data_IF_986989105368
#
_entry.id   IF_986989105368
#
_cell.length_a   1.000
_cell.length_b   1.000
_cell.length_c   1.000
_cell.angle_alpha   90.00
_cell.angle_beta   90.00
_cell.angle_gamma   90.00
#
_symmetry.space_group_name_H-M   'P 1'
#
loop_
_entity.id
_entity.type
_entity.pdbx_description
1 polymer ?
#
# COMPACT_ATOMS: atom_id res chain seq x y z
N UNK A 1 -8.59 10.33 16.11
CA UNK A 1 -8.60 10.30 15.08
C UNK A 1 -8.52 11.95 14.60
N UNK A 2 -10.17 11.94 14.85
CA UNK A 2 -10.78 13.65 14.57
C UNK A 2 -9.76 14.83 14.84
N UNK A 3 -9.86 14.72 16.39
CA UNK A 3 -8.73 16.02 16.34
C UNK A 3 -7.78 16.14 16.12
N UNK A 4 -6.75 15.29 15.55
CA UNK A 4 -6.20 15.45 15.09
C UNK A 4 -5.92 16.24 13.51
N UNK A 5 -7.37 15.77 12.46
CA UNK A 5 -7.18 16.30 11.35
C UNK A 5 -7.95 18.01 11.67
N UNK A 6 -8.41 18.24 12.96
CA UNK A 6 -9.20 19.74 13.19
C UNK A 6 -7.51 20.55 13.24
N UNK A 7 -6.81 19.83 14.67
CA UNK A 7 -5.11 20.48 14.50
C UNK A 7 -4.87 20.73 13.45
N UNK A 8 -4.37 19.30 12.56
CA UNK A 8 -3.81 19.63 11.47
C UNK A 8 -4.31 21.12 10.63
N UNK A 9 -5.60 20.85 10.52
CA UNK A 9 -5.79 22.55 9.41
C UNK A 9 -5.87 23.38 10.29
N UNK A 10 -6.04 23.66 11.05
CA UNK A 10 -5.74 24.63 12.03
C UNK A 10 -4.89 25.57 12.17
N UNK A 11 -3.25 24.50 12.12
CA UNK A 11 -2.07 24.48 12.70
C UNK A 11 -1.24 24.85 11.62
N UNK A 12 -1.31 23.61 10.21
CA UNK A 12 -0.29 23.95 9.87
C UNK A 12 -0.67 24.96 8.38
N UNK A 13 0.90 26.10 8.14
CA UNK A 13 0.47 27.39 7.12
C UNK A 13 0.73 26.78 6.14
N UNK A 14 0.42 27.59 4.99
CA UNK A 14 -0.55 27.24 3.43
C UNK A 14 1.22 27.30 2.55
N UNK A 15 2.10 28.12 3.08
CA UNK A 15 3.69 27.67 2.73
C UNK A 15 4.30 26.58 2.50
N UNK A 16 3.84 25.86 4.15
CA UNK A 16 4.38 24.33 3.80
C UNK A 16 3.64 23.14 2.70
N UNK A 17 3.93 23.78 1.86
CA UNK A 17 3.79 22.72 0.11
C UNK A 17 2.81 21.42 0.84
N UNK A 18 4.37 20.84 1.51
CA UNK A 18 3.91 18.61 1.56
C UNK A 18 2.98 18.96 2.87
N UNK A 19 2.76 19.81 3.58
CA UNK A 19 2.07 19.95 5.07
C UNK A 19 0.54 20.42 4.32
N UNK A 20 0.44 21.03 3.59
CA UNK A 20 -0.80 21.44 3.16
C UNK A 20 -1.49 20.49 2.20
N UNK A 21 -1.09 19.81 1.48
CA UNK A 21 -1.22 18.61 0.60
C UNK A 21 -2.01 17.21 1.84
N UNK A 22 -0.82 17.35 2.79
CA UNK A 22 -1.44 16.35 3.46
C UNK A 22 -2.57 16.71 4.20
N UNK A 23 -2.96 17.95 4.67
CA UNK A 23 -4.25 18.79 5.49
C UNK A 23 -5.10 18.67 4.41
N UNK A 24 -5.01 18.83 3.45
CA UNK A 24 -6.19 19.14 2.58
C UNK A 24 -6.70 17.39 2.43
N UNK A 25 -5.80 16.76 2.01
CA UNK A 25 -6.07 15.42 2.24
C UNK A 25 -7.30 14.64 3.16
N UNK A 26 -6.30 15.26 4.47
CA UNK A 26 -6.92 14.48 5.42
C UNK A 26 -8.48 15.13 6.10
N UNK A 27 -8.63 16.62 5.73
CA UNK A 27 -10.21 16.92 5.20
C UNK A 27 -11.07 16.32 4.39
N UNK A 28 -10.48 16.30 3.20
CA UNK A 28 -11.36 15.94 1.72
C UNK A 28 -11.76 14.77 1.84
N UNK A 29 -10.78 13.78 2.67
CA UNK A 29 -11.35 12.24 3.18
C UNK A 29 -11.73 12.29 4.43
N UNK A 30 -12.01 13.14 5.19
CA UNK A 30 -12.09 13.10 6.55
C UNK A 30 -13.22 11.99 7.15
N UNK A 31 -14.53 11.90 5.98
CA UNK A 31 -15.60 10.84 6.55
C UNK A 31 -14.55 9.14 6.89
N UNK A 32 -14.10 8.93 5.25
CA UNK A 32 -13.29 7.95 5.31
C UNK A 32 -12.29 7.48 6.09
N UNK A 33 -11.76 8.41 6.76
CA UNK A 33 -10.63 8.29 7.49
C UNK A 33 -10.97 7.65 9.10
N UNK A 34 -12.54 8.55 9.10
CA UNK A 34 -12.85 8.34 10.60
C UNK A 34 -13.83 6.92 10.87
N UNK A 35 -14.10 6.55 9.47
CA UNK A 35 -15.12 5.43 9.44
C UNK A 35 -13.72 4.32 9.49
N UNK A 36 -12.61 4.12 9.03
CA UNK A 36 -11.44 3.11 9.26
C UNK A 36 -11.06 3.04 10.76
N UNK A 37 -11.03 4.38 11.71
CA UNK A 37 -10.98 4.31 13.24
C UNK A 37 -12.10 3.43 13.68
N UNK A 38 -13.42 4.45 13.40
CA UNK A 38 -14.70 3.41 14.28
C UNK A 38 -15.15 1.84 13.75
N UNK A 39 -14.21 1.58 12.99
CA UNK A 39 -14.74 0.58 12.56
C UNK A 39 -14.00 -0.57 13.62
N UNK A 40 -13.79 -1.27 14.59
CA UNK A 40 -13.41 -2.29 15.31
C UNK A 40 -12.62 -3.63 14.57
N UNK A 41 -11.82 -3.79 15.03
CA UNK A 41 -10.68 -5.16 14.57
C UNK A 41 -10.05 -4.15 13.25
N UNK A 42 -10.19 -3.33 12.70
CA UNK A 42 -9.44 -2.67 11.82
C UNK A 42 -7.50 -2.41 12.07
N UNK A 43 -7.15 -3.09 10.87
CA UNK A 43 -5.77 -3.01 10.76
C UNK A 43 -4.65 -2.90 9.69
N UNK A 44 -3.80 -2.32 9.37
CA UNK A 44 -3.36 -1.83 8.29
C UNK A 44 -2.41 -3.10 8.25
N UNK A 45 -2.09 -4.39 8.66
CA UNK A 45 -0.82 -5.08 9.02
C UNK A 45 -1.03 -6.52 8.20
N UNK A 46 -2.04 -6.69 7.16
CA UNK A 46 -2.24 -7.07 6.07
C UNK A 46 -2.15 -7.19 4.65
N UNK A 47 -2.30 -5.79 4.74
CA UNK A 47 -1.84 -4.74 3.36
C UNK A 47 -0.02 -4.61 3.58
N UNK A 48 0.03 -4.60 4.83
CA UNK A 48 1.62 -4.47 5.16
C UNK A 48 2.54 -5.56 5.07
N UNK A 49 1.75 -6.67 5.30
CA UNK A 49 2.29 -8.10 4.72
C UNK A 49 2.21 -8.30 3.42
N UNK A 50 1.71 -7.86 2.47
CA UNK A 50 1.01 -8.38 1.17
C UNK A 50 2.54 -7.39 0.11
N UNK A 51 2.09 -5.85 1.00
CA UNK A 51 3.36 -5.16 0.20
C UNK A 51 4.57 -5.07 0.37
N UNK A 52 4.88 -6.10 2.07
CA UNK A 52 6.40 -6.30 1.77
C UNK A 52 7.06 -7.60 0.86
N UNK A 53 5.79 -8.49 1.15
CA UNK A 53 5.95 -9.87 0.23
C UNK A 53 6.07 -9.17 -1.25
N UNK A 54 5.51 -7.81 -2.06
CA UNK A 54 5.79 -7.28 -3.23
C UNK A 54 6.66 -7.10 -3.49
N UNK A 55 7.17 -5.85 -2.33
CA UNK A 55 8.82 -5.24 -2.49
C UNK A 55 9.85 -6.09 -2.66
N UNK A 56 9.68 -7.25 -1.81
CA UNK A 56 10.79 -8.30 -1.80
C UNK A 56 10.84 -9.35 -3.14
N UNK A 57 9.61 -9.63 -3.64
CA UNK A 57 9.54 -10.10 -5.18
C UNK A 57 10.11 -8.99 -5.74
N UNK A 58 9.82 -7.70 -5.95
CA UNK A 58 9.94 -6.90 -7.08
C UNK A 58 11.89 -6.91 -7.02
N UNK A 59 12.13 -6.71 -5.71
CA UNK A 59 13.85 -6.83 -5.72
C UNK A 59 14.03 -8.23 -6.58
N UNK A 60 13.63 -9.47 -6.37
CA UNK A 60 14.12 -10.65 -6.72
C UNK A 60 13.97 -10.59 -8.56
N UNK A 61 12.81 -9.82 -8.69
CA UNK A 61 12.66 -9.77 -10.22
C UNK A 61 12.97 -8.88 -11.03
N UNK A 62 14.17 -7.79 -10.44
CA UNK A 62 14.39 -6.41 -10.95
C UNK A 62 15.15 -6.96 -11.97
N UNK A 63 15.12 -5.87 -13.07
CA UNK A 63 15.73 -6.22 -14.40
C UNK A 63 15.34 -6.83 -15.48
N UNK A 64 14.20 -7.86 -14.90
CA UNK A 64 13.34 -8.90 -16.15
C UNK A 64 12.59 -7.44 -16.95
N UNK A 65 12.17 -7.03 -17.96
CA UNK A 65 12.04 -6.15 -18.89
C UNK A 65 10.58 -6.96 -19.52
N UNK A 66 10.60 -8.26 -19.52
CA UNK A 66 9.04 -8.85 -19.93
C UNK A 66 8.28 -9.35 -18.93
N UNK A 67 7.31 -9.82 -19.27
CA UNK A 67 6.44 -10.16 -18.10
C UNK A 67 5.99 -11.78 -17.76
N UNK A 68 7.02 -12.48 -18.53
CA UNK A 68 6.89 -13.93 -18.75
C UNK A 68 8.18 -13.91 -17.57
N UNK A 69 9.49 -13.91 -17.90
CA UNK A 69 10.54 -13.98 -17.00
C UNK A 69 10.47 -13.18 -15.43
N UNK A 70 9.36 -12.29 -15.56
CA UNK A 70 9.19 -11.68 -14.22
C UNK A 70 8.20 -12.70 -13.26
N UNK A 71 7.64 -13.26 -14.27
CA UNK A 71 6.28 -14.03 -13.90
C UNK A 71 6.89 -15.18 -13.54
N UNK A 72 7.96 -15.55 -13.70
CA UNK A 72 8.51 -16.81 -13.58
C UNK A 72 9.52 -16.46 -12.36
N UNK A 73 10.14 -15.74 -12.22
CA UNK A 73 11.00 -15.73 -11.27
C UNK A 73 10.10 -14.98 -9.99
N UNK A 74 9.44 -14.13 -10.23
CA UNK A 74 8.42 -14.43 -8.38
C UNK A 74 7.98 -15.47 -8.51
N UNK A 75 7.37 -15.75 -9.40
CA UNK A 75 6.47 -17.84 -8.21
C UNK A 75 7.63 -18.46 -8.02
N UNK A 76 8.78 -19.02 -8.98
CA UNK A 76 10.00 -19.46 -8.15
C UNK A 76 10.03 -19.42 -7.20
N UNK A 77 10.30 -17.89 -6.53
CA UNK A 77 10.96 -17.40 -5.33
C UNK A 77 9.39 -17.24 -4.07
N UNK A 78 8.19 -17.40 -4.49
CA UNK A 78 6.86 -17.04 -3.95
C UNK A 78 6.48 -18.81 -3.77
N UNK A 79 7.32 -20.05 -4.30
CA UNK A 79 6.72 -21.27 -4.25
C UNK A 79 5.67 -21.74 -5.07
N UNK A 80 5.17 -20.66 -6.05
CA UNK A 80 4.35 -20.96 -6.94
C UNK A 80 4.30 -21.35 -8.27
N UNK A 81 5.72 -22.41 -8.39
CA UNK A 81 5.34 -23.02 -9.99
C UNK A 81 4.82 -24.15 -10.00
N UNK A 82 4.12 -24.62 -9.04
CA UNK A 82 2.75 -25.31 -9.56
C UNK A 82 1.65 -24.46 -10.38
N UNK A 83 1.41 -22.99 -10.02
CA UNK A 83 0.32 -22.39 -11.21
C UNK A 83 0.96 -22.09 -12.02
N UNK A 84 2.18 -22.72 -12.44
CA UNK A 84 2.50 -21.93 -13.96
C UNK A 84 2.83 -23.27 -14.55
N UNK A 85 2.93 -24.31 -14.04
CA UNK A 85 2.08 -26.32 -14.57
C UNK A 85 0.91 -26.37 -14.80
N UNK A 86 0.41 -25.97 -13.92
CA UNK A 86 -1.28 -26.35 -13.83
C UNK A 86 -1.71 -26.60 -15.44
N UNK A 87 -1.67 -25.28 -16.28
CA UNK A 87 -2.18 -25.42 -17.62
C UNK A 87 -1.34 -26.72 -18.78
N UNK A 88 -0.51 -27.24 -17.84
CA UNK A 88 0.73 -28.15 -18.45
C UNK A 88 0.07 -29.84 -17.65
N UNK A 89 -0.41 -29.86 -17.08
CA UNK A 89 -0.81 -31.16 -16.28
C UNK A 89 -2.05 -31.41 -16.24
#
# INVERSE_FOLDING_TARGET
>A
MAGLINKLSATIPDELIELRSLRTTFQRRRGDILAYFDHPRTSNGPTEALNGRLEHLRGIALGFRNRSNYLIRSLLHAGGMDRLLQPYL
#
